data_IF_493610857139
#
_entry.id   IF_493610857139
#
_cell.length_a   1.000
_cell.length_b   1.000
_cell.length_c   1.000
_cell.angle_alpha   90.00
_cell.angle_beta   90.00
_cell.angle_gamma   90.00
#
_symmetry.space_group_name_H-M   'P 1'
#
loop_
_entity.id
_entity.type
_entity.pdbx_description
1 polymer ?
#
# COMPACT_ATOMS: atom_id res chain seq x y z
N UNK A 1 -2.31 -16.71 18.97
CA UNK A 1 -3.05 -15.68 18.79
C UNK A 1 -3.46 -16.29 16.62
N UNK A 2 -4.15 -17.43 16.75
CA UNK A 2 -4.20 -18.01 15.86
C UNK A 2 -5.38 -17.61 14.53
N UNK A 3 -5.55 -16.67 14.01
CA UNK A 3 -6.70 -16.59 13.23
C UNK A 3 -7.69 -15.20 13.25
N UNK A 4 -6.59 -13.99 13.68
CA UNK A 4 -7.15 -12.69 13.73
C UNK A 4 -6.28 -11.72 13.34
N UNK A 5 -6.55 -11.58 11.96
CA UNK A 5 -6.08 -10.33 11.24
C UNK A 5 -5.75 -9.26 11.76
N UNK A 6 -4.54 -8.60 12.12
CA UNK A 6 -4.26 -7.23 12.72
C UNK A 6 -4.04 -6.74 11.66
N UNK A 7 -4.60 -4.99 12.06
CA UNK A 7 -3.73 -4.11 11.50
C UNK A 7 -2.62 -3.86 11.33
N UNK A 8 -1.81 -4.43 11.57
CA UNK A 8 0.18 -4.84 11.31
C UNK A 8 -0.41 -6.29 10.40
N UNK A 9 -0.77 -6.89 10.18
CA UNK A 9 -0.90 -8.35 8.91
C UNK A 9 -1.79 -7.83 7.94
N UNK A 10 -2.64 -6.67 8.25
CA UNK A 10 -3.41 -6.43 7.02
C UNK A 10 -2.85 -5.49 5.90
N UNK A 11 -0.89 -4.64 6.58
CA UNK A 11 -0.31 -3.82 6.15
C UNK A 11 0.78 -4.47 5.54
N UNK A 12 0.92 -5.73 5.96
CA UNK A 12 2.37 -6.77 5.60
C UNK A 12 1.42 -7.32 4.29
N UNK A 13 0.67 -7.74 4.75
CA UNK A 13 0.03 -8.64 2.99
C UNK A 13 -0.55 -7.73 1.90
N UNK A 14 -1.14 -6.13 2.42
CA UNK A 14 -1.08 -4.88 1.36
C UNK A 14 0.42 -4.49 0.94
N UNK A 15 1.75 -4.97 1.21
CA UNK A 15 3.31 -4.15 1.34
C UNK A 15 3.71 -5.50 0.35
N UNK A 16 3.36 -6.74 0.71
CA UNK A 16 3.55 -7.89 -0.45
C UNK A 16 2.90 -8.07 -1.87
N UNK A 17 1.60 -7.74 -1.86
CA UNK A 17 0.84 -7.55 -3.06
C UNK A 17 1.13 -6.49 -3.87
N UNK A 18 1.00 -5.49 -3.48
CA UNK A 18 1.62 -4.25 -4.14
C UNK A 18 3.16 -4.03 -4.64
N UNK A 19 4.17 -4.46 -4.06
CA UNK A 19 5.22 -5.22 -4.27
C UNK A 19 4.98 -5.78 -5.56
N UNK A 20 4.75 -7.39 -5.44
CA UNK A 20 4.43 -8.05 -6.21
C UNK A 20 4.20 -7.89 -7.53
N UNK A 21 2.98 -6.96 -7.43
CA UNK A 21 2.26 -6.57 -8.68
C UNK A 21 3.02 -5.51 -9.70
N UNK A 22 4.04 -5.13 -9.29
CA UNK A 22 5.19 -4.58 -10.09
C UNK A 22 4.28 -3.57 -10.80
N UNK A 23 2.89 -2.32 -10.07
CA UNK A 23 2.43 -1.69 -11.08
C UNK A 23 2.40 -0.49 -10.15
N UNK A 24 3.43 -0.54 -8.93
CA UNK A 24 3.68 0.82 -8.82
C UNK A 24 5.31 0.88 -7.74
N UNK A 25 5.96 2.19 -7.74
CA UNK A 25 7.19 2.90 -7.12
C UNK A 25 7.00 2.17 -5.64
N UNK A 26 8.31 1.17 -5.36
CA UNK A 26 8.66 1.35 -3.88
C UNK A 26 8.06 2.61 -3.00
N UNK A 27 9.06 3.28 -3.12
CA UNK A 27 8.73 4.53 -2.70
C UNK A 27 7.06 4.86 -2.35
N UNK A 28 6.46 5.06 -3.16
CA UNK A 28 5.04 5.08 -3.23
C UNK A 28 4.38 4.16 -2.13
N UNK A 29 4.33 3.00 -2.24
CA UNK A 29 4.15 1.93 -1.42
C UNK A 29 4.61 2.00 -0.02
N UNK A 30 5.56 2.24 0.41
CA UNK A 30 6.01 2.51 1.55
C UNK A 30 5.39 4.11 2.51
N UNK A 31 5.66 4.93 1.23
CA UNK A 31 4.85 5.94 2.06
C UNK A 31 3.37 6.01 2.29
N UNK A 32 2.47 4.77 1.52
CA UNK A 32 1.06 4.80 2.07
C UNK A 32 0.78 3.92 3.31
N UNK A 33 2.08 3.14 3.43
CA UNK A 33 2.04 2.66 4.42
C UNK A 33 1.93 3.16 5.74
N UNK A 34 2.37 4.71 6.11
CA UNK A 34 2.95 5.82 7.02
C UNK A 34 4.07 5.04 7.46
N UNK A 35 5.15 4.48 6.63
CA UNK A 35 6.58 4.67 7.50
C UNK A 35 7.04 5.46 6.72
N UNK A 36 7.57 6.09 8.52
CA UNK A 36 8.52 7.60 8.45
C UNK A 36 9.58 7.49 8.29
N UNK A 37 10.12 8.30 6.46
CA UNK A 37 11.19 8.43 6.17
C UNK A 37 11.98 9.02 7.10
N UNK A 38 13.41 8.22 7.41
CA UNK A 38 14.12 8.96 8.52
C UNK A 38 14.44 10.24 8.16
N UNK A 39 14.41 10.98 6.84
CA UNK A 39 15.21 11.65 5.83
C UNK A 39 14.06 12.90 5.93
N UNK A 40 13.96 14.00 6.33
CA UNK A 40 12.28 15.44 6.90
C UNK A 40 12.64 15.61 5.43
N UNK A 41 13.94 15.88 5.06
CA UNK A 41 14.50 16.86 3.35
C UNK A 41 13.84 15.73 2.46
N UNK A 42 14.04 14.36 1.71
CA UNK A 42 13.43 13.55 1.39
C UNK A 42 11.54 13.78 1.65
N UNK A 43 11.08 14.04 2.72
CA UNK A 43 10.26 13.84 3.23
C UNK A 43 8.86 14.45 2.45
N UNK A 44 9.64 16.06 2.63
CA UNK A 44 9.15 17.13 1.90
C UNK A 44 8.91 17.13 0.39
N UNK A 45 9.94 16.94 -0.20
CA UNK A 45 10.33 17.00 -1.95
C UNK A 45 9.06 15.21 -2.06
N UNK A 46 9.32 14.17 -1.37
CA UNK A 46 8.44 13.33 -2.47
C UNK A 46 6.95 13.65 -2.28
N UNK A 47 6.22 14.23 -1.05
CA UNK A 47 4.87 14.56 -0.91
C UNK A 47 4.50 14.71 -2.14
N UNK A 48 4.92 15.46 -3.24
CA UNK A 48 4.15 15.91 -4.16
C UNK A 48 4.18 15.10 -5.40
N UNK A 49 5.79 14.12 -5.44
CA UNK A 49 6.03 13.51 -6.35
C UNK A 49 5.21 11.88 -7.12
N UNK A 50 4.87 11.74 -5.72
CA UNK A 50 3.58 10.21 -5.64
C UNK A 50 2.00 10.14 -5.18
N UNK A 51 1.96 11.51 -5.20
CA UNK A 51 0.72 11.57 -4.87
C UNK A 51 -0.79 11.10 -6.22
N UNK A 52 -0.61 10.94 -6.90
CA UNK A 52 -1.35 10.70 -8.24
C UNK A 52 -0.99 8.99 -8.37
N UNK A 53 0.09 8.47 -8.24
CA UNK A 53 0.13 7.03 -8.07
C UNK A 53 -0.09 6.41 -6.63
N UNK A 54 0.02 7.10 -5.46
CA UNK A 54 -0.58 6.88 -4.67
C UNK A 54 -2.32 6.50 -5.02
N UNK A 55 -2.77 7.91 -5.64
CA UNK A 55 -4.14 7.51 -5.46
C UNK A 55 -4.73 6.07 -6.49
N UNK A 56 -3.95 6.44 -7.50
CA UNK A 56 -4.66 4.98 -8.45
C UNK A 56 -4.23 4.27 -7.66
N UNK A 57 -3.16 3.73 -6.55
CA UNK A 57 -2.67 2.58 -6.08
C UNK A 57 -3.99 1.67 -5.03
N UNK A 58 -4.08 2.96 -4.13
CA UNK A 58 -5.43 2.74 -3.64
C UNK A 58 -6.96 2.10 -3.86
N UNK A 59 -6.81 2.84 -5.42
CA UNK A 59 -8.31 2.14 -6.18
C UNK A 59 -7.57 0.90 -6.29
N UNK A 60 -6.57 0.72 -6.89
CA UNK A 60 -6.24 -0.74 -7.69
C UNK A 60 -6.54 -1.51 -6.46
N UNK A 61 -5.87 -1.05 -5.07
CA UNK A 61 -5.87 -1.75 -3.80
C UNK A 61 -7.24 -1.81 -3.59
N UNK A 62 -8.34 -1.00 -3.70
CA UNK A 62 -9.87 -1.62 -3.43
C UNK A 62 -10.27 -2.98 -4.69
N UNK A 63 -10.31 -2.48 -6.15
CA UNK A 63 -10.65 -3.47 -6.90
C UNK A 63 -9.99 -4.80 -6.07
N UNK A 64 -8.38 -4.65 -5.61
CA UNK A 64 -7.92 -6.57 -5.50
C UNK A 64 -9.10 -7.04 -4.48
N UNK A 65 -9.25 -6.31 -3.34
CA UNK A 65 -9.82 -6.24 -2.34
C UNK A 65 -11.70 -7.09 -2.83
N UNK A 66 -12.51 -6.10 -3.53
CA UNK A 66 -13.49 -6.50 -4.13
C UNK A 66 -13.19 -7.66 -4.94
N UNK A 67 -12.43 -7.71 -5.58
CA UNK A 67 -12.15 -9.27 -6.12
C UNK A 67 -12.12 -10.34 -5.08
N UNK A 68 -10.78 -10.30 -4.81
CA UNK A 68 -10.80 -11.30 -3.71
C UNK A 68 -12.56 -11.49 -2.58
N UNK A 69 -13.32 -10.64 -2.23
CA UNK A 69 -14.80 -10.34 -1.59
C UNK A 69 -15.53 -11.78 -2.72
N UNK A 70 -15.31 -11.10 -3.82
CA UNK A 70 -15.95 -12.15 -5.01
C UNK A 70 -15.74 -13.37 -5.33
N UNK A 71 -14.48 -13.95 -4.99
CA UNK A 71 -14.18 -15.06 -5.55
C UNK A 71 -14.86 -15.92 -4.53
N UNK A 72 -15.19 -15.77 -3.17
CA UNK A 72 -15.64 -16.32 -2.14
C UNK A 72 -16.96 -16.63 -1.73
N UNK A 73 -17.54 -16.32 -3.08
CA UNK A 73 -18.74 -16.81 -3.49
C UNK A 73 -18.95 -17.68 -4.45
#
# INVERSE_FOLDING_TARGET
YAGKMTAHGFRTTASSLLNESGKFHPDAIERALAHQDSNAVRAAYNRTQYWDERVRMMQWWSDQLDTLRSTVC
#
